data_IF_045319275446
#
_entry.id   IF_045319275446
#
_cell.length_a   1.000
_cell.length_b   1.000
_cell.length_c   1.000
_cell.angle_alpha   90.00
_cell.angle_beta   90.00
_cell.angle_gamma   90.00
#
_symmetry.space_group_name_H-M   'P 1'
#
loop_
_entity.id
_entity.type
_entity.pdbx_description
1 polymer ?
#
# COMPACT_ATOMS: atom_id res chain seq x y z
N UNK A 1 11.37 -6.42 -24.15
CA UNK A 1 10.33 -5.45 -24.06
C UNK A 1 9.41 -5.77 -24.02
N UNK A 2 7.77 -6.28 -23.27
CA UNK A 2 6.56 -7.52 -23.69
C UNK A 2 5.98 -6.10 -24.57
N UNK A 3 5.23 -7.54 -25.45
CA UNK A 3 4.51 -6.98 -26.57
C UNK A 3 2.98 -7.60 -26.75
N UNK A 4 2.78 -8.46 -25.88
CA UNK A 4 1.50 -9.02 -25.43
C UNK A 4 1.35 -9.42 -24.22
N UNK A 5 0.04 -9.70 -23.27
CA UNK A 5 -0.04 -10.39 -22.40
C UNK A 5 -0.88 -11.73 -22.72
N UNK A 6 -0.77 -12.30 -22.13
CA UNK A 6 -1.38 -13.55 -21.95
C UNK A 6 -1.98 -14.37 -20.98
N UNK A 7 -3.75 -14.39 -20.70
CA UNK A 7 -3.85 -14.80 -19.71
C UNK A 7 -5.05 -15.74 -19.53
N UNK A 8 -5.37 -16.44 -19.15
CA UNK A 8 -6.44 -17.93 -18.52
C UNK A 8 -7.68 -17.24 -19.30
N UNK A 9 -8.84 -17.87 -20.75
CA UNK A 9 -9.86 -17.68 -20.67
C UNK A 9 -11.25 -18.07 -20.05
N UNK A 10 -10.81 -18.17 -18.81
CA UNK A 10 -12.04 -18.66 -17.78
C UNK A 10 -12.45 -17.60 -16.83
N UNK A 11 -13.44 -17.80 -15.82
CA UNK A 11 -13.64 -16.98 -14.60
C UNK A 11 -12.27 -15.95 -14.17
N UNK A 12 -12.28 -14.41 -14.59
CA UNK A 12 -11.09 -14.07 -13.75
C UNK A 12 -11.21 -13.90 -12.43
N UNK A 13 -10.00 -13.95 -11.47
CA UNK A 13 -9.79 -13.80 -10.17
C UNK A 13 -9.30 -12.40 -9.87
N UNK A 14 -8.40 -12.11 -8.73
CA UNK A 14 -8.34 -11.01 -8.33
C UNK A 14 -6.61 -10.81 -8.88
N UNK A 15 -5.92 -11.63 -8.58
CA UNK A 15 -4.56 -12.06 -8.93
C UNK A 15 -3.70 -12.24 -10.48
N UNK A 16 -5.07 -12.81 -10.87
CA UNK A 16 -4.68 -12.70 -12.62
C UNK A 16 -4.53 -11.53 -12.94
N UNK A 17 -5.50 -10.74 -12.79
CA UNK A 17 -6.03 -9.33 -13.31
C UNK A 17 -5.26 -8.06 -12.90
N UNK A 18 -4.67 -8.43 -11.47
CA UNK A 18 -4.12 -7.36 -10.89
C UNK A 18 -2.41 -7.33 -11.16
N UNK A 19 -2.11 -8.87 -11.87
CA UNK A 19 -1.17 -8.91 -12.54
C UNK A 19 -0.81 -8.65 -13.49
N UNK A 20 -1.81 -8.46 -14.83
CA UNK A 20 -1.94 -7.71 -15.69
C UNK A 20 -1.62 -6.31 -15.35
N UNK A 21 -2.82 -5.83 -14.76
CA UNK A 21 -2.56 -4.33 -14.76
C UNK A 21 -0.95 -3.57 -13.89
N UNK A 22 -0.31 -4.32 -13.50
CA UNK A 22 1.03 -4.16 -13.21
C UNK A 22 1.50 -4.48 -13.96
N UNK A 23 1.61 -5.35 -14.81
CA UNK A 23 3.04 -5.31 -15.56
C UNK A 23 2.50 -4.63 -17.24
N UNK A 24 1.21 -3.81 -17.30
CA UNK A 24 0.95 -2.77 -18.00
C UNK A 24 1.71 -1.59 -17.93
N UNK A 25 2.26 -1.24 -16.48
CA UNK A 25 3.37 -0.67 -16.31
C UNK A 25 4.59 -0.92 -16.89
N UNK A 26 5.02 -1.68 -17.12
CA UNK A 26 6.27 -2.11 -17.79
C UNK A 26 5.92 -1.60 -19.49
N UNK A 27 4.64 -2.38 -19.39
CA UNK A 27 4.49 -1.86 -21.52
C UNK A 27 3.02 -1.87 -21.81
N UNK A 28 2.46 -0.89 -22.13
CA UNK A 28 1.03 -0.56 -22.01
C UNK A 28 0.62 -1.36 -23.68
N UNK A 29 0.23 -2.68 -23.22
CA UNK A 29 0.20 -3.42 -24.66
C UNK A 29 -1.39 -3.98 -24.55
N UNK A 30 -1.44 -4.89 -25.37
CA UNK A 30 -3.54 -5.49 -25.14
C UNK A 30 -3.33 -6.77 -24.31
N UNK A 31 -3.93 -6.91 -23.92
CA UNK A 31 -4.16 -8.43 -22.96
C UNK A 31 -5.05 -9.38 -23.70
N UNK A 32 -4.23 -10.61 -23.84
CA UNK A 32 -5.18 -11.70 -24.39
C UNK A 32 -5.87 -12.83 -23.09
N UNK A 33 -7.22 -12.97 -23.60
CA UNK A 33 -7.29 -14.37 -22.56
C UNK A 33 -7.94 -15.77 -22.91
N UNK A 34 -6.72 -16.41 -23.63
CA UNK A 34 -7.06 -17.53 -24.30
C UNK A 34 -5.57 -18.48 -23.88
N UNK A 35 -5.33 -19.80 -23.87
CA UNK A 35 -4.59 -20.57 -23.34
C UNK A 35 -3.24 -20.15 -24.33
N UNK A 36 -2.17 -20.04 -23.97
CA UNK A 36 -0.79 -19.82 -24.60
C UNK A 36 -0.63 -21.30 -25.46
N UNK A 37 0.06 -20.96 -26.69
CA UNK A 37 0.72 -21.90 -27.62
C UNK A 37 2.10 -22.45 -27.14
N UNK A 38 2.71 -23.07 -27.78
CA UNK A 38 4.49 -23.74 -27.11
C UNK A 38 5.21 -22.45 -27.49
N UNK A 39 4.64 -21.40 -28.25
CA UNK A 39 5.36 -19.96 -29.21
C UNK A 39 5.26 -19.08 -27.98
N UNK A 40 4.12 -18.54 -27.31
CA UNK A 40 3.93 -17.58 -26.79
C UNK A 40 5.12 -18.15 -24.94
N UNK A 41 5.01 -19.49 -25.00
CA UNK A 41 6.14 -19.89 -23.83
C UNK A 41 7.46 -19.94 -23.89
N UNK A 42 7.34 -19.80 -24.98
CA UNK A 42 9.09 -19.88 -25.43
C UNK A 42 9.40 -18.19 -25.74
N UNK A 43 8.56 -17.03 -25.94
CA UNK A 43 8.69 -15.60 -26.21
C UNK A 43 9.04 -14.39 -25.37
N UNK A 44 10.32 -14.51 -24.95
CA UNK A 44 10.23 -13.50 -23.52
C UNK A 44 9.77 -12.08 -23.93
N UNK A 45 8.90 -11.88 -24.71
CA UNK A 45 8.37 -10.50 -25.53
C UNK A 45 6.74 -11.01 -25.32
N UNK A 46 6.19 -12.14 -24.86
CA UNK A 46 4.76 -12.47 -24.52
C UNK A 46 4.86 -12.43 -22.96
N UNK A 47 4.08 -11.98 -21.96
CA UNK A 47 3.79 -12.74 -20.67
C UNK A 47 2.91 -13.05 -20.34
N UNK A 48 2.94 -14.58 -19.71
CA UNK A 48 1.79 -15.68 -19.81
C UNK A 48 1.68 -15.40 -18.77
N UNK A 49 0.49 -15.04 -17.98
CA UNK A 49 -0.09 -15.06 -16.35
C UNK A 49 -1.08 -16.11 -15.70
N UNK A 50 -0.98 -16.54 -14.76
CA UNK A 50 -1.67 -17.52 -14.39
C UNK A 50 -1.86 -19.16 -14.96
N UNK A 51 -1.52 -18.74 -16.08
CA UNK A 51 -1.51 -20.21 -17.08
C UNK A 51 -0.41 -20.68 -17.58
N UNK A 52 -0.07 -22.04 -18.05
CA UNK A 52 0.85 -22.06 -18.98
C UNK A 52 1.84 -23.22 -18.29
N UNK A 53 1.70 -23.91 -17.13
CA UNK A 53 2.36 -25.15 -16.41
C UNK A 53 2.83 -24.54 -15.67
N UNK A 54 3.93 -23.51 -16.61
CA UNK A 54 5.21 -23.16 -15.25
C UNK A 54 5.30 -21.70 -14.79
N UNK A 55 6.40 -21.57 -14.12
CA UNK A 55 6.99 -20.13 -13.83
C UNK A 55 8.45 -20.37 -14.34
N UNK A 56 8.31 -18.81 -15.34
CA UNK A 56 10.11 -18.42 -15.80
C UNK A 56 10.19 -16.97 -15.96
N UNK A 57 10.39 -16.37 -15.00
CA UNK A 57 10.79 -14.79 -14.57
C UNK A 57 11.31 -14.43 -16.29
N UNK A 58 12.44 -15.06 -16.93
CA UNK A 58 13.26 -15.01 -18.09
C UNK A 58 12.62 -14.79 -18.99
N UNK A 59 11.30 -15.89 -19.33
CA UNK A 59 10.41 -16.14 -20.22
C UNK A 59 8.87 -15.02 -20.02
N UNK A 60 9.10 -14.33 -18.69
CA UNK A 60 7.41 -14.05 -18.20
C UNK A 60 6.83 -14.60 -18.29
N UNK A 61 6.61 -15.88 -17.69
CA UNK A 61 5.94 -17.19 -17.77
C UNK A 61 5.25 -16.95 -16.31
N UNK A 62 4.52 -16.59 -15.52
CA UNK A 62 4.08 -16.17 -13.99
C UNK A 62 2.77 -16.99 -13.84
N UNK A 63 2.95 -18.35 -14.25
CA UNK A 63 1.98 -19.08 -13.26
C UNK A 63 2.33 -19.89 -12.01
N UNK A 64 1.23 -20.22 -10.94
CA UNK A 64 1.79 -20.31 -9.85
C UNK A 64 0.91 -21.97 -9.73
N UNK A 65 0.39 -22.63 -10.46
CA UNK A 65 -0.68 -23.48 -10.11
C UNK A 65 0.56 -25.06 -9.78
N UNK A 66 2.06 -24.88 -10.29
CA UNK A 66 2.98 -25.96 -10.28
C UNK A 66 3.66 -25.79 -8.81
N UNK A 67 3.07 -24.92 -8.09
CA UNK A 67 3.90 -24.88 -6.63
C UNK A 67 3.26 -26.02 -5.46
N UNK A 68 4.41 -26.13 -4.53
CA UNK A 68 3.73 -27.49 -3.83
C UNK A 68 2.27 -27.09 -3.12
N UNK A 69 1.60 -27.95 -2.34
CA UNK A 69 0.27 -27.67 -2.02
C UNK A 69 0.74 -27.07 -0.63
N UNK A 70 2.59 -27.45 -0.09
CA UNK A 70 2.73 -26.75 1.34
C UNK A 70 3.60 -25.56 0.96
N UNK A 71 4.02 -24.83 -0.21
CA UNK A 71 4.48 -23.51 -0.54
C UNK A 71 3.55 -22.66 0.11
N UNK A 72 4.30 -21.51 0.45
CA UNK A 72 3.70 -20.44 1.19
C UNK A 72 2.97 -19.94 0.11
N UNK A 73 1.62 -19.39 0.61
CA UNK A 73 0.64 -18.41 -0.81
C UNK A 73 1.30 -17.43 -1.53
N UNK A 74 1.00 -18.11 -2.97
CA UNK A 74 2.07 -17.26 -3.73
C UNK A 74 1.01 -17.81 -5.13
N UNK A 75 0.41 -16.27 -5.74
CA UNK A 75 -0.27 -16.01 -6.94
C UNK A 75 0.45 -15.21 -8.14
N UNK A 76 -0.31 -15.37 -9.20
CA UNK A 76 0.56 -14.70 -10.42
C UNK A 76 0.79 -13.27 -10.13
N UNK A 77 0.08 -12.61 -9.31
CA UNK A 77 0.22 -11.48 -8.52
C UNK A 77 1.59 -11.34 -8.22
N UNK A 78 1.86 -12.29 -7.19
CA UNK A 78 3.03 -12.35 -6.29
C UNK A 78 4.62 -12.57 -7.37
N UNK A 79 4.34 -13.63 -8.57
CA UNK A 79 5.47 -13.82 -9.13
C UNK A 79 5.51 -12.35 -10.00
N UNK A 80 4.73 -11.58 -10.78
CA UNK A 80 4.78 -10.43 -10.99
C UNK A 80 5.88 -9.34 -9.85
N UNK A 81 5.11 -9.09 -9.40
CA UNK A 81 5.62 -7.94 -7.99
C UNK A 81 7.44 -8.83 -7.91
N UNK A 82 7.43 -10.11 -7.78
CA UNK A 82 8.46 -10.17 -7.30
C UNK A 82 9.83 -10.22 -8.61
N UNK A 83 9.13 -10.33 -9.77
CA UNK A 83 9.99 -10.16 -11.25
C UNK A 83 10.23 -8.72 -11.18
N UNK A 84 9.55 -7.79 -10.80
CA UNK A 84 9.63 -6.27 -10.50
C UNK A 84 10.29 -6.01 -9.43
N UNK A 85 10.86 -7.11 -8.73
CA UNK A 85 11.42 -6.64 -7.17
C UNK A 85 11.17 -6.13 -6.12
N UNK A 86 9.48 -5.82 -6.39
CA UNK A 86 8.78 -5.10 -5.00
C UNK A 86 8.03 -5.60 -4.47
N UNK A 87 7.95 -7.35 -4.49
CA UNK A 87 7.31 -7.86 -3.96
C UNK A 87 7.51 -7.68 -2.49
N UNK A 88 8.55 -8.00 -1.82
CA UNK A 88 8.63 -7.44 -0.10
C UNK A 88 7.49 -5.92 0.01
N UNK A 89 8.56 -5.29 -0.31
CA UNK A 89 7.68 -3.41 -0.18
C UNK A 89 6.27 -3.61 -0.26
N UNK A 90 6.04 -4.28 -1.53
CA UNK A 90 4.43 -4.87 -1.62
C UNK A 90 3.47 -5.73 -0.24
N UNK A 91 4.10 -6.78 -0.07
CA UNK A 91 4.06 -7.35 1.15
C UNK A 91 3.78 -6.75 2.55
N UNK A 92 5.09 -5.66 2.68
CA UNK A 92 4.96 -4.74 3.79
C UNK A 92 3.54 -3.54 3.79
N UNK A 93 3.77 -2.91 2.96
CA UNK A 93 3.04 -2.07 2.31
C UNK A 93 1.40 -2.14 2.35
N UNK A 94 0.86 -3.04 1.27
CA UNK A 94 -0.63 -3.57 1.23
C UNK A 94 -0.58 -4.78 2.02
N UNK A 95 -1.14 -4.67 2.80
CA UNK A 95 -2.11 -5.48 3.87
C UNK A 95 -3.04 -6.68 3.23
N UNK A 96 -3.70 -6.29 2.04
CA UNK A 96 -4.75 -6.61 1.19
C UNK A 96 -3.71 -7.85 0.14
N UNK A 97 -2.88 -7.33 -0.04
CA UNK A 97 -1.81 -8.48 -0.77
C UNK A 97 -1.88 -10.13 -0.13
N UNK A 98 -1.83 -10.55 1.48
CA UNK A 98 -1.61 -11.35 1.70
C UNK A 98 -3.26 -12.04 1.91
N UNK A 99 -3.95 -10.89 2.18
CA UNK A 99 -5.32 -11.84 1.50
C UNK A 99 -5.73 -12.27 0.31
N UNK A 100 -5.35 -11.83 -0.87
CA UNK A 100 -5.29 -12.23 -2.70
C UNK A 100 -4.54 -13.36 -2.54
N UNK A 101 -3.59 -13.69 -2.16
CA UNK A 101 -2.42 -14.71 -2.11
C UNK A 101 -3.26 -15.93 -1.17
N UNK A 102 -3.94 -15.71 -0.07
CA UNK A 102 -4.37 -16.68 0.22
C UNK A 102 -5.88 -17.34 -0.10
N UNK A 103 -6.59 -16.15 -0.74
CA UNK A 103 -7.91 -16.08 -1.23
C UNK A 103 -7.72 -17.64 -2.46
N UNK A 104 -6.19 -17.06 -3.20
CA UNK A 104 -6.86 -17.57 -4.53
C UNK A 104 -5.86 -19.31 -4.17
N UNK A 105 -4.84 -18.93 -3.49
CA UNK A 105 -4.25 -20.39 -3.31
C UNK A 105 -5.24 -21.54 -2.32
N UNK A 106 -5.81 -20.75 -1.74
CA UNK A 106 -6.55 -21.57 -0.21
C UNK A 106 -7.48 -21.59 -0.33
N UNK A 107 -8.15 -20.82 -0.65
CA UNK A 107 -9.79 -20.30 -1.14
C UNK A 107 -10.22 -19.55 -0.29
N UNK A 108 -11.42 -19.12 -0.01
CA UNK A 108 -12.36 -18.58 0.86
C UNK A 108 -12.68 -18.90 2.22
N UNK A 109 -12.65 -20.32 2.09
CA UNK A 109 -13.07 -20.98 3.74
C UNK A 109 -11.78 -20.81 4.67
N UNK A 110 -10.57 -21.16 4.10
CA UNK A 110 -9.20 -21.30 4.56
C UNK A 110 -8.83 -20.03 4.78
N UNK A 111 -9.16 -19.02 3.76
CA UNK A 111 -8.63 -17.43 4.36
C UNK A 111 -9.52 -16.64 5.53
N UNK A 112 -10.39 -17.15 5.22
CA UNK A 112 -11.27 -17.14 6.58
C UNK A 112 -11.09 -17.42 8.10
N UNK A 113 -10.65 -18.94 7.92
CA UNK A 113 -9.88 -19.06 9.03
C UNK A 113 -8.64 -18.47 9.51
N UNK A 114 -7.42 -18.26 8.14
CA UNK A 114 -6.59 -17.62 8.46
C UNK A 114 -6.40 -15.86 9.31
N UNK A 115 -8.01 -15.23 9.08
CA UNK A 115 -8.11 -13.95 9.53
C UNK A 115 -8.71 -14.06 10.76
N UNK A 116 -8.84 -15.16 11.34
CA UNK A 116 -9.82 -15.17 12.43
C UNK A 116 -11.27 -14.90 12.57
N UNK A 117 -11.97 -14.64 11.17
CA UNK A 117 -13.27 -14.69 11.19
C UNK A 117 -14.33 -15.52 10.35
N UNK A 118 -15.17 -15.66 10.31
CA UNK A 118 -16.35 -16.39 9.73
C UNK A 118 -16.45 -16.25 8.17
N UNK A 119 -16.55 -17.36 7.20
CA UNK A 119 -16.60 -17.35 5.90
C UNK A 119 -17.93 -16.52 5.19
N UNK A 120 -18.89 -16.32 6.24
CA UNK A 120 -19.90 -15.22 6.38
C UNK A 120 -19.75 -13.81 6.11
N UNK A 121 -18.90 -13.77 7.36
CA UNK A 121 -18.23 -12.43 7.20
C UNK A 121 -17.50 -11.56 6.51
N UNK A 122 -16.40 -12.71 5.92
CA UNK A 122 -15.86 -12.65 4.44
C UNK A 122 -16.32 -11.82 3.47
N UNK A 123 -17.71 -12.83 3.28
CA UNK A 123 -18.64 -12.67 2.06
C UNK A 123 -18.91 -11.02 2.45
N UNK A 124 -19.24 -10.84 3.28
CA UNK A 124 -20.07 -9.18 3.56
C UNK A 124 -18.99 -8.32 2.93
N UNK A 125 -17.94 -8.52 3.10
CA UNK A 125 -17.19 -7.42 2.22
C UNK A 125 -16.77 -7.35 0.90
N UNK A 126 -17.39 -8.33 0.30
CA UNK A 126 -17.47 -8.19 -1.03
C UNK A 126 -17.98 -6.65 -1.69
N UNK A 127 -16.90 -6.29 -2.61
CA UNK A 127 -16.95 -5.21 -2.92
C UNK A 127 -17.70 -5.18 -4.42
N UNK A 128 -18.66 -4.39 -4.50
CA UNK A 128 -19.79 -4.16 -6.62
C UNK A 128 -19.01 -4.10 -7.17
N UNK A 129 -18.01 -3.36 -6.71
CA UNK A 129 -16.60 -2.72 -7.76
C UNK A 129 -15.85 -3.79 -8.17
N UNK A 130 -15.63 -4.92 -7.17
CA UNK A 130 -14.45 -5.61 -7.93
C UNK A 130 -15.02 -6.79 -8.77
N UNK A 131 -16.20 -7.23 -8.31
CA UNK A 131 -16.78 -8.15 -8.74
C UNK A 131 -16.90 -7.60 -10.03
N UNK A 132 -17.62 -6.17 -10.21
CA UNK A 132 -17.88 -6.03 -11.77
C UNK A 132 -16.57 -5.80 -12.52
N UNK A 133 -15.65 -5.39 -11.99
CA UNK A 133 -14.52 -5.52 -12.87
C UNK A 133 -13.70 -6.70 -13.47
N UNK A 134 -13.95 -7.35 -12.49
CA UNK A 134 -13.31 -9.45 -12.76
C UNK A 134 -14.42 -9.69 -13.58
N UNK A 135 -15.84 -9.52 -13.71
CA UNK A 135 -16.75 -9.90 -14.64
C UNK A 135 -16.44 -9.46 -16.16
N UNK A 136 -16.11 -7.97 -16.13
CA UNK A 136 -16.02 -7.49 -17.19
C UNK A 136 -15.13 -7.73 -18.35
N UNK A 137 -13.71 -7.94 -17.26
CA UNK A 137 -12.53 -8.26 -17.37
C UNK A 137 -12.50 -9.70 -18.03
N UNK A 138 -13.39 -10.91 -17.64
CA UNK A 138 -13.71 -11.75 -18.28
C UNK A 138 -14.59 -12.15 -19.62
N UNK A 139 -15.56 -10.83 -19.28
CA UNK A 139 -16.31 -11.17 -20.93
C UNK A 139 -15.99 -11.23 -22.26
N UNK A 140 -14.98 -10.20 -22.30
CA UNK A 140 -14.21 -10.29 -23.68
C UNK A 140 -12.82 -11.45 -23.80
N UNK A 141 -12.20 -11.78 -25.02
CA UNK A 141 -11.01 -12.42 -24.87
C UNK A 141 -9.86 -11.75 -25.16
N UNK A 142 -9.89 -10.38 -25.50
CA UNK A 142 -9.02 -9.38 -25.87
C UNK A 142 -9.69 -8.35 -24.99
N UNK A 143 -8.43 -7.51 -24.43
CA UNK A 143 -8.72 -6.25 -23.87
C UNK A 143 -7.65 -4.95 -24.91
N UNK A 144 -8.22 -3.91 -24.99
CA UNK A 144 -6.98 -2.92 -25.68
C UNK A 144 -6.54 -1.48 -25.48
N UNK A 145 -5.55 -1.01 -25.40
CA UNK A 145 -5.13 0.56 -25.37
C UNK A 145 -6.56 1.00 -25.47
N UNK A 146 -7.30 2.13 -24.72
CA UNK A 146 -8.47 2.87 -24.80
C UNK A 146 -9.53 2.27 -23.98
N UNK A 147 -9.97 1.13 -24.12
CA UNK A 147 -10.98 0.07 -23.70
C UNK A 147 -11.03 0.43 -22.28
N UNK A 148 -12.42 0.88 -21.34
CA UNK A 148 -12.66 1.03 -20.42
C UNK A 148 -11.91 0.51 -19.08
N UNK A 149 -11.99 -0.90 -19.76
CA UNK A 149 -11.25 -2.26 -18.38
C UNK A 149 -10.05 -2.32 -18.82
N UNK A 150 -9.30 -2.07 -19.79
CA UNK A 150 -7.94 -1.56 -19.81
C UNK A 150 -7.08 -0.72 -19.39
N UNK A 151 -8.27 0.71 -19.22
CA UNK A 151 -7.58 2.12 -19.13
C UNK A 151 -7.62 1.80 -17.33
N UNK A 152 -8.70 1.06 -16.60
CA UNK A 152 -8.82 0.77 -15.58
C UNK A 152 -7.86 0.59 -14.67
N UNK A 153 -7.31 -0.78 -15.25
CA UNK A 153 -6.22 -1.93 -15.12
C UNK A 153 -5.52 -1.15 -15.08
N UNK A 154 -5.32 -0.24 -16.51
CA UNK A 154 -3.26 0.99 -16.15
C UNK A 154 -3.54 1.61 -15.21
N UNK A 155 -4.51 2.19 -15.11
CA UNK A 155 -4.31 3.17 -13.32
C UNK A 155 -4.59 2.54 -12.26
N UNK A 156 -4.53 1.15 -12.26
CA UNK A 156 -4.56 0.62 -10.98
C UNK A 156 -3.30 0.01 -10.67
N UNK A 157 -2.82 -0.58 -11.76
CA UNK A 157 -1.25 -0.82 -12.02
C UNK A 157 -0.36 0.43 -11.86
N UNK A 158 -0.61 1.28 -12.47
CA UNK A 158 -0.09 2.46 -11.92
C UNK A 158 0.01 3.11 -10.46
N UNK A 159 -0.71 3.41 -10.03
CA UNK A 159 -1.46 3.40 -8.74
C UNK A 159 -0.52 2.68 -7.92
N UNK A 160 -0.82 1.75 -8.13
CA UNK A 160 0.15 0.23 -6.91
C UNK A 160 1.79 0.11 -7.13
N UNK A 161 2.07 0.42 -8.22
CA UNK A 161 3.54 0.63 -8.32
C UNK A 161 4.06 1.85 -8.07
N UNK A 162 3.35 2.60 -7.71
CA UNK A 162 3.70 4.26 -7.49
C UNK A 162 3.41 4.39 -5.93
N UNK A 163 2.41 3.94 -5.29
CA UNK A 163 2.11 3.70 -3.98
C UNK A 163 3.60 2.69 -3.15
N UNK A 164 3.92 1.46 -4.29
CA UNK A 164 4.61 0.64 -3.38
C UNK A 164 6.30 1.29 -3.78
N UNK A 165 6.53 1.36 -4.38
CA UNK A 165 7.95 2.75 -4.59
C UNK A 165 8.00 3.44 -4.36
N UNK A 166 7.31 4.69 -4.28
CA UNK A 166 7.48 5.97 -3.58
C UNK A 166 7.36 5.73 -2.23
N UNK A 167 6.57 4.66 -1.33
CA UNK A 167 6.48 4.35 -0.09
C UNK A 167 7.74 4.51 0.43
N UNK A 168 8.32 3.61 0.06
CA UNK A 168 9.92 2.76 0.22
C UNK A 168 10.87 4.24 0.33
N UNK A 169 10.43 4.60 -0.07
CA UNK A 169 11.46 5.95 -0.75
C UNK A 169 11.37 6.87 0.41
N UNK A 170 9.89 7.41 0.68
CA UNK A 170 9.73 8.31 2.09
C UNK A 170 9.58 8.31 3.04
N UNK A 171 9.93 6.40 3.57
CA UNK A 171 10.32 5.93 4.99
C UNK A 171 11.50 5.96 4.89
N UNK A 172 12.33 5.89 3.82
CA UNK A 172 13.52 6.11 4.11
C UNK A 172 14.64 7.16 3.93
N UNK A 173 13.65 8.41 3.56
CA UNK A 173 13.36 9.98 3.88
C UNK A 173 13.36 10.38 5.88
N UNK A 174 12.47 9.52 5.71
CA UNK A 174 11.45 9.86 7.16
C UNK A 174 12.49 9.37 8.23
N UNK A 175 13.08 7.74 7.96
CA UNK A 175 14.14 7.22 8.84
C UNK A 175 15.85 7.87 9.08
N UNK A 176 15.79 8.74 8.16
CA UNK A 176 17.03 9.52 8.06
C UNK A 176 17.20 10.58 8.81
N UNK A 177 15.75 11.13 8.49
CA UNK A 177 15.77 12.90 9.26
C UNK A 177 14.70 12.98 10.43
N UNK A 178 13.57 11.68 10.96
CA UNK A 178 12.88 12.25 11.47
C UNK A 178 13.91 11.39 13.02
N UNK A 179 13.48 12.49 14.64
CA UNK A 179 14.00 12.24 15.72
C UNK A 179 13.00 12.15 16.50
N UNK A 180 13.23 11.14 17.59
CA UNK A 180 12.33 10.64 18.78
C UNK A 180 12.53 11.61 19.87
N UNK A 181 11.67 12.58 20.10
CA UNK A 181 12.19 13.73 21.48
C UNK A 181 11.22 12.92 22.75
N UNK A 182 11.85 12.97 23.54
CA UNK A 182 11.38 12.19 24.73
C UNK A 182 10.72 13.32 26.27
N UNK A 183 9.74 12.82 26.79
CA UNK A 183 8.85 13.80 27.25
C UNK A 183 9.10 12.61 28.69
N UNK A 184 8.45 13.22 29.89
CA UNK A 184 8.88 12.69 31.10
C UNK A 184 7.71 11.01 31.12
N UNK A 185 6.50 11.08 30.10
CA UNK A 185 5.75 10.35 30.35
C UNK A 185 5.60 9.39 28.84
N UNK A 186 6.32 10.53 28.06
CA UNK A 186 5.51 9.81 26.42
C UNK A 186 6.83 10.23 25.85
N UNK A 187 6.86 9.72 24.41
CA UNK A 187 7.96 9.84 23.24
C UNK A 187 6.77 10.88 21.93
N UNK A 188 7.41 11.77 21.72
CA UNK A 188 7.00 12.08 20.19
C UNK A 188 8.07 12.06 18.92
N UNK A 189 7.46 11.48 17.82
CA UNK A 189 8.28 11.79 16.86
C UNK A 189 7.85 13.07 16.06
N UNK A 190 9.15 13.30 15.65
CA UNK A 190 9.52 14.51 15.17
C UNK A 190 9.89 14.67 13.47
N UNK A 191 9.64 15.39 12.65
CA UNK A 191 10.26 15.35 11.45
C UNK A 191 10.52 16.65 11.22
N UNK A 192 11.45 16.97 11.06
CA UNK A 192 11.75 18.24 10.52
C UNK A 192 12.02 18.57 9.41
N UNK A 193 11.80 19.94 8.98
CA UNK A 193 11.98 20.50 8.13
C UNK A 193 13.05 20.41 7.00
N UNK A 194 13.05 20.06 6.07
CA UNK A 194 13.94 19.71 4.91
C UNK A 194 14.06 20.86 3.72
N UNK A 195 14.95 20.61 2.88
CA UNK A 195 15.12 21.08 1.43
C UNK A 195 15.70 20.67 0.36
N UNK A 196 14.68 20.33 -0.63
CA UNK A 196 13.51 19.99 -0.84
C UNK A 196 12.34 19.43 0.68
N UNK A 197 11.18 20.58 0.29
CA UNK A 197 10.26 19.74 1.56
C UNK A 197 9.72 18.53 1.01
N UNK A 198 9.46 17.71 2.07
CA UNK A 198 9.02 16.24 1.83
C UNK A 198 7.72 16.25 1.51
N UNK A 199 7.56 15.42 0.70
CA UNK A 199 6.00 15.34 -0.38
C UNK A 199 5.25 13.93 0.77
N UNK A 200 4.32 14.67 1.01
CA UNK A 200 3.14 14.25 2.12
C UNK A 200 4.05 14.15 3.65
N UNK A 201 4.30 15.36 3.71
CA UNK A 201 5.22 15.45 5.50
C UNK A 201 4.75 14.34 6.68
N UNK A 202 3.11 13.84 6.61
CA UNK A 202 3.00 12.89 7.91
C UNK A 202 3.26 11.70 7.09
N UNK A 203 2.93 11.27 5.70
CA UNK A 203 3.15 9.98 5.38
C UNK A 203 4.29 9.18 5.99
N UNK A 204 4.40 7.73 6.10
CA UNK A 204 5.17 6.72 6.60
C UNK A 204 5.61 7.16 7.99
N UNK A 205 5.49 8.68 8.82
CA UNK A 205 5.83 8.67 10.09
C UNK A 205 5.32 7.64 10.45
N UNK A 206 4.24 7.00 11.06
CA UNK A 206 3.37 6.01 11.50
C UNK A 206 4.26 4.42 11.54
N UNK A 207 4.73 4.46 10.27
CA UNK A 207 5.24 3.22 9.71
C UNK A 207 6.43 2.95 10.72
N UNK A 208 7.55 4.21 10.55
CA UNK A 208 8.67 4.27 11.10
C UNK A 208 8.51 4.47 12.33
N UNK A 209 7.26 4.29 13.45
CA UNK A 209 6.92 4.58 14.84
C UNK A 209 7.28 2.67 15.03
N UNK A 210 6.36 2.15 14.12
CA UNK A 210 6.23 0.46 13.43
C UNK A 210 7.63 -0.06 13.87
N UNK A 211 8.41 0.72 12.56
CA UNK A 211 10.01 -0.02 12.68
C UNK A 211 11.07 0.16 13.89
N UNK A 212 10.78 1.40 14.57
CA UNK A 212 11.62 1.32 16.07
C UNK A 212 10.89 0.49 17.06
N UNK A 213 9.86 -0.15 16.99
CA UNK A 213 9.51 -0.64 18.26
C UNK A 213 8.64 -0.05 19.25
N UNK A 214 8.23 1.46 19.00
CA UNK A 214 8.00 2.41 20.13
C UNK A 214 6.39 2.44 19.78
N UNK A 215 5.56 2.01 19.44
CA UNK A 215 4.17 1.96 19.05
C UNK A 215 3.53 2.55 20.44
N UNK A 216 3.95 1.98 21.67
CA UNK A 216 3.35 2.13 22.73
C UNK A 216 4.05 3.46 23.89
N UNK A 217 5.56 3.81 23.28
CA UNK A 217 5.87 5.32 23.76
C UNK A 217 5.59 6.34 22.88
N UNK A 218 5.36 6.12 21.89
CA UNK A 218 5.03 7.18 20.91
C UNK A 218 3.64 7.74 20.95
N UNK A 219 3.73 9.23 21.22
CA UNK A 219 1.67 9.24 21.67
C UNK A 219 1.30 10.49 20.54
N UNK A 220 2.95 11.06 19.71
CA UNK A 220 2.36 12.34 19.24
C UNK A 220 3.39 12.11 17.82
N UNK A 221 2.81 12.84 16.43
CA UNK A 221 3.62 12.79 15.17
C UNK A 221 3.77 14.32 15.33
N UNK A 222 4.82 14.79 15.16
CA UNK A 222 5.26 16.14 14.82
C UNK A 222 5.89 16.62 13.31
N UNK A 223 5.06 17.17 12.58
CA UNK A 223 5.97 17.24 10.89
C UNK A 223 5.32 18.79 10.57
N UNK A 224 6.01 19.20 9.52
CA UNK A 224 6.68 20.37 8.75
C UNK A 224 4.50 20.36 8.10
N UNK A 225 3.94 21.71 8.38
CA UNK A 225 2.66 21.95 7.60
C UNK A 225 3.35 21.99 5.93
N UNK A 226 2.23 21.37 5.09
CA UNK A 226 2.48 21.49 3.23
C UNK A 226 2.06 23.06 3.06
N UNK A 227 1.23 23.33 4.03
CA UNK A 227 0.38 25.08 3.89
C UNK A 227 1.46 25.92 4.02
N UNK A 228 1.83 25.60 5.24
CA UNK A 228 2.75 26.96 6.23
C UNK A 228 4.13 26.96 6.33
N UNK A 229 4.61 28.01 7.11
CA UNK A 229 6.34 27.79 7.61
C UNK A 229 5.99 26.96 8.89
N UNK A 230 4.86 26.67 9.65
CA UNK A 230 5.41 26.10 10.88
C UNK A 230 4.53 24.75 10.80
N UNK A 231 4.15 23.80 11.83
CA UNK A 231 4.59 22.74 11.68
C UNK A 231 2.67 22.37 12.43
N UNK A 232 2.68 21.34 12.09
CA UNK A 232 1.00 20.22 12.52
C UNK A 232 1.91 19.16 13.23
N UNK A 233 0.82 19.23 14.44
CA UNK A 233 0.80 17.58 15.47
C UNK A 233 -0.32 16.87 15.60
N UNK A 234 -0.22 15.82 15.81
CA UNK A 234 -1.49 15.28 15.62
C UNK A 234 -1.04 13.73 16.68
N UNK A 235 -2.31 12.95 16.95
CA UNK A 235 -2.17 11.69 17.41
C UNK A 235 -1.56 10.62 16.43
N UNK A 236 -0.63 9.64 17.68
CA UNK A 236 -0.46 8.52 16.93
C UNK A 236 -1.51 7.42 17.34
N UNK A 237 -1.63 6.25 16.58
CA UNK A 237 -2.80 5.75 16.61
C UNK A 237 -4.50 5.98 17.52
N UNK A 238 -4.16 7.27 17.76
CA UNK A 238 -5.69 7.70 18.00
C UNK A 238 -5.47 8.02 19.87
N UNK A 239 -4.43 8.14 19.73
CA UNK A 239 -4.07 7.90 21.90
C UNK A 239 -4.89 9.46 22.30
N UNK A 240 -5.95 9.21 23.09
CA UNK A 240 -6.60 9.78 23.66
C UNK A 240 -6.10 10.43 24.99
N UNK A 241 -4.84 10.03 25.23
CA UNK A 241 -3.73 11.29 26.56
C UNK A 241 -3.57 12.26 25.94
N UNK A 242 -2.65 12.48 24.45
CA UNK A 242 -3.02 13.85 23.31
C UNK A 242 -4.18 14.77 22.98
N UNK A 243 -4.47 15.56 23.74
CA UNK A 243 -5.57 16.56 23.83
C UNK A 243 -5.11 17.79 23.22
N UNK A 244 -5.30 17.98 21.97
CA UNK A 244 -4.72 19.61 21.24
C UNK A 244 -6.17 20.63 21.36
N UNK A 245 -7.03 20.56 22.01
CA UNK A 245 -8.05 21.48 22.07
C UNK A 245 -7.22 22.04 23.36
N UNK A 246 -6.59 21.89 24.57
CA UNK A 246 -5.61 22.59 25.12
C UNK A 246 -5.03 23.50 24.29
N UNK A 247 -4.75 23.64 23.44
CA UNK A 247 -3.72 24.66 22.80
C UNK A 247 -4.53 25.80 22.42
N UNK A 248 -6.22 25.51 22.07
CA UNK A 248 -6.84 26.78 21.44
C UNK A 248 -6.62 28.16 22.10
N UNK A 249 -5.80 28.40 23.33
CA UNK A 249 -5.41 30.22 23.50
C UNK A 249 -4.46 30.28 23.36
N UNK A 250 -3.31 29.58 23.07
CA UNK A 250 -1.88 29.61 22.66
C UNK A 250 -1.79 31.03 21.23
N UNK A 251 -1.04 31.81 21.38
CA UNK A 251 -1.13 32.42 20.42
C UNK A 251 -0.97 32.46 18.80
N UNK A 252 0.09 31.58 18.97
CA UNK A 252 0.79 30.60 17.90
C UNK A 252 0.36 29.56 17.44
N UNK A 253 -0.84 29.35 17.74
CA UNK A 253 -1.75 28.04 17.36
C UNK A 253 -2.80 28.52 16.76
N UNK A 254 -2.85 28.56 15.55
CA UNK A 254 -3.99 29.29 14.60
C UNK A 254 -5.56 27.46 14.22
N UNK A 255 -4.79 26.64 14.49
CA UNK A 255 -5.86 25.79 14.36
C UNK A 255 -5.52 24.42 15.42
N UNK A 256 -6.77 23.89 15.73
CA UNK A 256 -6.79 22.42 16.45
C UNK A 256 -8.31 21.46 16.30
N UNK A 257 -8.21 20.55 15.43
CA UNK A 257 -9.64 19.89 15.42
C UNK A 257 -10.28 19.37 16.96
N UNK A 258 -11.63 20.35 16.91
CA UNK A 258 -13.09 20.26 17.69
C UNK A 258 -12.83 18.25 18.54
N UNK A 259 -12.21 17.79 18.01
CA UNK A 259 -11.92 15.76 18.67
C UNK A 259 -10.43 15.99 19.08
N UNK A 260 -9.90 16.54 19.22
CA UNK A 260 -8.49 16.68 19.95
C UNK A 260 -7.39 16.09 19.49
N UNK A 261 -7.55 15.77 18.17
CA UNK A 261 -6.47 14.78 17.68
C UNK A 261 -5.62 15.51 16.78
N UNK A 262 -5.76 16.82 16.18
CA UNK A 262 -4.70 17.57 15.75
C UNK A 262 -4.63 18.81 16.16
N UNK A 263 -3.81 19.73 15.91
CA UNK A 263 -3.34 21.11 16.25
C UNK A 263 -2.22 21.67 15.02
N UNK A 264 -2.14 22.75 14.77
CA UNK A 264 -1.26 23.58 13.80
C UNK A 264 -1.26 24.98 14.10
N UNK A 265 0.24 24.95 14.03
CA UNK A 265 1.44 26.14 14.94
C UNK A 265 2.12 26.60 13.81
N UNK A 266 1.92 28.24 13.79
CA UNK A 266 2.79 29.15 13.21
C UNK A 266 4.33 28.88 13.66
N UNK A 267 4.56 28.04 14.56
CA UNK A 267 6.04 28.33 15.25
C UNK A 267 6.77 27.12 14.73
N UNK A 268 8.46 26.81 14.28
CA UNK A 268 8.38 26.72 13.27
C UNK A 268 10.06 26.25 14.76
N UNK A 269 10.18 26.99 15.93
CA UNK A 269 11.09 27.01 16.67
C UNK A 269 11.15 25.53 17.96
N UNK A 270 11.94 24.62 17.54
CA UNK A 270 12.05 23.11 18.50
C UNK A 270 11.51 23.10 19.94
N UNK A 271 12.09 24.32 20.42
CA UNK A 271 11.81 23.73 21.70
C UNK A 271 10.04 24.56 22.02
N UNK A 272 9.78 25.36 21.58
CA UNK A 272 8.22 26.11 21.31
C UNK A 272 7.42 24.38 21.24
N UNK A 273 7.97 23.72 19.35
CA UNK A 273 6.72 22.89 19.37
C UNK A 273 7.16 22.12 20.67
N UNK A 274 8.07 21.76 21.30
CA UNK A 274 8.14 20.75 22.28
C UNK A 274 7.41 21.15 23.25
N UNK A 275 7.48 22.42 24.12
CA UNK A 275 6.26 22.75 24.96
C UNK A 275 4.93 22.70 24.71
N UNK A 276 4.54 22.85 23.25
CA UNK A 276 2.94 22.83 22.44
C UNK A 276 2.71 21.12 22.63
N UNK A 277 3.78 20.46 22.20
CA UNK A 277 3.55 18.65 22.77
C UNK A 277 2.46 18.44 24.11
N UNK A 278 4.08 18.81 25.15
CA UNK A 278 3.87 18.74 26.38
C UNK A 278 2.61 19.12 27.10
N UNK A 279 1.98 20.61 26.54
CA UNK A 279 1.23 21.34 26.82
C UNK A 279 -0.05 20.49 26.55
N UNK A 280 -0.38 19.39 25.76
CA UNK A 280 -1.24 18.88 25.11
C UNK A 280 -1.35 17.28 25.70
N UNK A 281 -0.62 17.21 26.47
CA UNK A 281 -0.49 15.85 27.34
C UNK A 281 -1.12 16.04 28.44
N UNK A 282 -2.27 14.74 28.41
CA UNK A 282 -3.22 14.74 30.07
C UNK A 282 -2.63 13.25 30.06
N UNK A 283 -2.41 12.83 31.37
CA UNK A 283 -2.56 11.92 32.24
C UNK A 283 -3.48 11.00 31.87
N UNK A 284 -3.85 9.49 31.91
CA UNK A 284 -4.71 8.97 31.92
C UNK A 284 -5.63 9.01 33.09
#
# INVERSE_FOLDING_TARGET
MIKTIVTHPGGAHKDDFLACAVLLTQAPVAIERRDPTEADLKAPDVAVLDIGHQHDAALCNFDHHQLPRDHVPTCALSLVLQHLGIYQDAREFCSWLEVAEWFDCRGPVDTAEWLGMDRETLGKLNSPLDITILRRFASQTEHKPGEPIWEIMRMIGQDTVDYITTLRTRLDFVAAHAEVWEFENFKALFMPRTAPMPDEASSGLGYHVEKLGLEEEVLALVYPDSRGSGYGMRRFNDDTRMEFTRLDNEDDVHFTHARGFIAKTSSAEIDRLKELVAMAYQPS
#
